data_IF_796158496517
#
_entry.id   IF_796158496517
#
_cell.length_a   1.000
_cell.length_b   1.000
_cell.length_c   1.000
_cell.angle_alpha   90.00
_cell.angle_beta   90.00
_cell.angle_gamma   90.00
#
_symmetry.space_group_name_H-M   'P 1'
#
loop_
_entity.id
_entity.type
_entity.pdbx_description
1 polymer ?
#
# COMPACT_ATOMS: atom_id res chain seq x y z
N UNK A 1 -8.62 -5.56 -10.19
CA UNK A 1 -8.98 -4.50 -9.63
C UNK A 1 -8.00 -3.72 -8.76
N UNK A 2 -7.33 -2.55 -9.53
CA UNK A 2 -6.46 -1.88 -9.00
C UNK A 2 -7.08 -0.38 -8.94
N UNK A 3 -6.70 0.41 -7.48
CA UNK A 3 -6.71 1.66 -7.49
C UNK A 3 -6.66 2.19 -9.59
N UNK A 4 -7.77 2.76 -9.68
CA UNK A 4 -7.62 2.84 -11.43
C UNK A 4 -7.07 3.40 -11.60
N UNK A 5 -6.27 3.20 -12.95
CA UNK A 5 -5.15 4.07 -14.12
C UNK A 5 -4.39 5.06 -14.34
N UNK A 6 -4.66 6.07 -13.10
CA UNK A 6 -3.75 7.11 -12.61
C UNK A 6 -4.22 7.39 -10.99
N UNK A 7 -4.06 6.34 -9.85
CA UNK A 7 -4.32 6.75 -8.56
C UNK A 7 -3.52 7.83 -8.08
N UNK A 8 -3.94 8.55 -7.56
CA UNK A 8 -3.04 9.47 -6.13
C UNK A 8 -2.67 8.21 -4.90
N UNK A 9 -1.73 8.49 -3.98
CA UNK A 9 -2.06 8.10 -2.65
C UNK A 9 -1.20 9.18 -1.32
N UNK A 10 -1.99 9.03 -0.77
CA UNK A 10 -1.75 9.52 0.34
C UNK A 10 -0.85 9.46 1.17
N UNK A 11 -0.55 8.33 1.49
CA UNK A 11 1.20 7.38 2.25
C UNK A 11 1.54 6.43 1.59
N UNK A 12 2.75 6.37 1.76
CA UNK A 12 3.71 5.56 1.40
C UNK A 12 4.64 4.95 2.64
N UNK A 13 4.09 4.62 3.55
CA UNK A 13 4.92 4.21 5.08
C UNK A 13 5.64 2.39 4.80
N UNK A 14 6.75 2.65 5.09
CA UNK A 14 7.68 1.29 5.27
C UNK A 14 8.60 1.13 7.07
N UNK A 15 8.13 0.04 7.15
CA UNK A 15 8.35 -0.31 8.55
C UNK A 15 9.42 -1.36 8.82
N UNK A 16 10.24 -1.83 8.79
CA UNK A 16 11.55 -2.49 8.73
C UNK A 16 11.23 -3.71 9.58
N UNK A 17 10.17 -4.15 10.70
CA UNK A 17 9.69 -5.70 11.23
C UNK A 17 8.71 -5.47 12.26
N UNK A 18 8.21 -6.38 12.41
CA UNK A 18 6.63 -5.89 13.07
C UNK A 18 6.86 -5.39 14.17
N UNK A 19 8.00 -5.63 15.14
CA UNK A 19 8.28 -5.14 16.25
C UNK A 19 8.93 -3.92 16.46
N UNK A 20 9.04 -3.17 15.11
CA UNK A 20 9.84 -1.57 14.65
C UNK A 20 8.63 -0.79 15.72
N UNK A 21 9.08 -0.25 16.85
CA UNK A 21 8.28 0.91 17.20
C UNK A 21 7.79 2.25 16.30
N UNK A 22 6.73 2.34 16.43
CA UNK A 22 5.81 3.38 15.20
C UNK A 22 4.97 3.13 14.53
N UNK A 23 4.40 4.10 13.57
CA UNK A 23 3.79 4.40 12.62
C UNK A 23 3.16 5.62 12.53
N UNK A 24 2.57 6.04 11.16
CA UNK A 24 1.91 7.32 10.57
C UNK A 24 0.44 7.45 11.37
N UNK A 25 0.11 8.27 11.88
CA UNK A 25 -1.57 8.36 12.65
C UNK A 25 -1.80 10.00 12.22
N UNK A 26 -2.77 10.25 11.25
CA UNK A 26 -3.27 11.10 10.94
C UNK A 26 -4.63 11.20 11.77
N UNK A 27 -4.79 12.78 12.67
CA UNK A 27 -5.43 12.38 13.87
C UNK A 27 -6.31 14.24 13.72
N UNK A 28 -7.89 14.09 13.59
CA UNK A 28 -8.45 14.89 13.20
C UNK A 28 -8.01 15.65 11.76
N UNK A 29 -9.02 16.62 11.23
CA UNK A 29 -8.99 17.44 9.57
C UNK A 29 -9.71 17.23 8.80
N UNK A 30 -9.52 16.77 7.41
CA UNK A 30 -10.02 16.37 6.17
C UNK A 30 -9.25 16.23 5.07
N UNK A 31 -9.23 15.24 5.03
CA UNK A 31 -8.65 14.41 3.38
C UNK A 31 -10.05 14.77 1.88
N UNK A 32 -9.39 15.64 0.99
CA UNK A 32 -10.41 16.21 0.20
C UNK A 32 -9.41 16.18 -1.30
N UNK A 33 -10.04 16.38 -2.03
CA UNK A 33 -8.93 16.71 -3.60
C UNK A 33 -9.81 16.46 -4.49
N UNK A 34 -9.93 16.51 -5.82
CA UNK A 34 -10.18 15.71 -7.09
C UNK A 34 -9.77 14.75 -7.83
N UNK A 35 -10.59 13.76 -8.47
CA UNK A 35 -10.18 12.42 -8.83
C UNK A 35 -10.34 11.34 -7.73
N UNK A 36 -10.26 9.97 -8.19
CA UNK A 36 -9.80 9.01 -7.00
C UNK A 36 -8.84 8.75 -6.45
N UNK A 37 -8.51 8.52 -5.43
CA UNK A 37 -7.20 8.09 -4.04
C UNK A 37 -7.75 7.42 -3.57
N UNK A 38 -6.65 6.63 -2.89
CA UNK A 38 -6.13 5.57 -2.36
C UNK A 38 -5.40 6.22 -1.01
N UNK A 39 -5.99 5.39 0.12
CA UNK A 39 -5.20 6.31 1.36
C UNK A 39 -3.84 5.78 1.21
N UNK A 40 -3.51 5.05 0.91
CA UNK A 40 -2.04 4.59 1.03
C UNK A 40 -1.70 3.37 0.19
N UNK A 41 -0.13 3.43 -0.48
CA UNK A 41 0.22 1.95 -0.50
C UNK A 41 1.43 1.46 0.40
N UNK A 42 1.08 0.14 0.63
CA UNK A 42 2.01 -0.39 1.87
C UNK A 42 2.95 -0.78 0.62
N UNK A 43 4.42 0.06 1.24
CA UNK A 43 5.67 -0.16 0.85
C UNK A 43 6.30 -1.42 1.37
N UNK A 44 5.68 -2.01 2.55
CA UNK A 44 5.93 -3.39 3.08
C UNK A 44 5.15 -4.02 3.96
N UNK A 45 5.15 -5.01 4.02
CA UNK A 45 4.48 -6.04 4.88
C UNK A 45 4.12 -5.43 6.42
N UNK A 46 5.24 -4.85 7.08
CA UNK A 46 5.23 -4.18 8.10
C UNK A 46 4.40 -2.37 7.94
N UNK A 47 3.46 -1.81 6.83
CA UNK A 47 3.25 -0.45 7.14
C UNK A 47 2.38 -0.53 8.11
N UNK A 48 1.89 0.40 9.25
CA UNK A 48 1.42 0.82 9.92
C UNK A 48 0.72 2.07 9.40
N UNK A 49 -0.20 2.65 9.31
CA UNK A 49 -1.23 3.84 9.13
C UNK A 49 -2.23 3.85 9.85
N UNK A 50 -2.76 5.12 10.23
CA UNK A 50 -3.49 5.03 11.10
C UNK A 50 -4.96 6.66 10.35
N UNK A 51 -5.63 6.66 10.36
CA UNK A 51 -6.72 7.41 10.03
C UNK A 51 -7.42 7.71 11.19
N UNK A 52 -7.93 8.81 11.96
CA UNK A 52 -8.34 8.71 13.03
C UNK A 52 -9.27 9.87 13.31
N UNK A 53 -10.61 10.27 13.43
CA UNK A 53 -11.70 10.96 12.99
C UNK A 53 -10.83 12.14 12.23
N UNK A 54 -10.65 11.40 11.31
CA UNK A 54 -10.32 12.52 9.98
C UNK A 54 -11.64 12.14 8.97
N UNK A 55 -12.14 13.82 8.33
CA UNK A 55 -12.90 13.68 7.37
C UNK A 55 -12.76 13.45 6.11
N UNK A 56 -13.01 12.25 5.06
CA UNK A 56 -12.71 12.10 3.71
C UNK A 56 -14.20 12.04 3.15
N UNK A 57 -13.62 12.77 1.82
CA UNK A 57 -14.62 12.83 1.23
C UNK A 57 -14.84 12.18 -0.06
N UNK A 58 -15.45 11.68 -1.00
CA UNK A 58 -15.87 10.83 -1.91
C UNK A 58 -14.80 10.19 -2.63
N UNK A 59 -13.55 11.30 -2.77
CA UNK A 59 -12.59 11.11 -3.40
C UNK A 59 -11.67 9.63 -3.28
N UNK A 60 -11.77 9.22 -1.94
CA UNK A 60 -11.14 7.84 -1.04
C UNK A 60 -12.24 6.42 -1.87
N UNK A 61 -11.28 5.89 -2.37
CA UNK A 61 -12.10 4.76 -3.41
C UNK A 61 -12.32 3.99 -2.27
N UNK A 62 -13.33 3.25 -2.22
CA UNK A 62 -14.33 2.37 -1.20
C UNK A 62 -12.77 1.37 -0.99
N UNK A 63 -12.17 0.74 -1.91
CA UNK A 63 -11.12 -0.45 -1.57
C UNK A 63 -10.13 0.29 -0.29
N UNK A 64 -10.17 1.73 -0.32
CA UNK A 64 -9.16 2.27 0.68
C UNK A 64 -7.88 2.30 0.14
N UNK A 65 -6.81 1.27 0.34
CA UNK A 65 -5.82 0.68 0.04
C UNK A 65 -5.11 0.00 -1.29
N UNK A 66 -3.84 -0.13 -1.19
CA UNK A 66 -3.38 -0.66 -2.63
C UNK A 66 -2.17 -1.71 -1.18
N UNK A 67 -2.48 -2.59 -1.72
CA UNK A 67 -1.80 -3.77 -1.22
C UNK A 67 -0.57 -3.93 -1.13
N UNK A 68 0.51 -4.35 -0.54
CA UNK A 68 2.01 -4.85 -1.15
C UNK A 68 2.15 -6.04 -2.24
N UNK A 69 2.34 -5.55 -2.98
CA UNK A 69 2.73 -6.79 -4.02
C UNK A 69 4.40 -7.43 -4.00
N UNK A 70 3.98 -8.33 -3.42
CA UNK A 70 5.57 -9.11 -2.95
C UNK A 70 6.14 -9.41 -4.55
N UNK A 71 6.90 -9.04 -5.04
CA UNK A 71 7.73 -10.22 -6.09
C UNK A 71 7.69 -11.55 -5.44
N UNK A 72 7.03 -12.45 -6.05
CA UNK A 72 7.08 -13.86 -5.97
C UNK A 72 8.27 -14.17 -7.17
N UNK A 73 9.42 -14.56 -5.62
CA UNK A 73 11.03 -14.79 -7.07
C UNK A 73 10.17 -16.10 -7.55
N UNK A 74 9.94 -15.91 -9.06
CA UNK A 74 9.99 -16.95 -9.95
C UNK A 74 11.59 -17.75 -9.84
N UNK A 75 11.59 -18.94 -9.03
CA UNK A 75 12.79 -19.90 -8.71
C UNK A 75 12.51 -20.35 -10.15
N UNK A 76 13.02 -20.05 -10.80
CA UNK A 76 13.19 -21.03 -12.18
C UNK A 76 14.06 -22.03 -12.05
N UNK A 77 13.31 -23.33 -11.63
CA UNK A 77 13.84 -24.56 -11.94
C UNK A 77 14.03 -24.37 -12.91
N UNK A 78 15.43 -24.22 -13.28
CA UNK A 78 16.29 -24.54 -14.62
C UNK A 78 16.39 -26.33 -14.50
N UNK A 79 15.62 -27.27 -15.12
CA UNK A 79 16.08 -28.40 -15.12
C UNK A 79 17.71 -28.59 -15.66
N UNK A 80 19.03 -29.18 -14.84
CA UNK A 80 19.94 -29.91 -15.24
C UNK A 80 19.72 -29.99 -16.62
N UNK A 81 20.60 -29.72 -18.01
CA UNK A 81 20.42 -30.48 -19.33
C UNK A 81 21.17 -31.28 -19.24
N UNK A 82 20.49 -32.64 -18.82
CA UNK A 82 21.11 -33.98 -19.32
C UNK A 82 22.48 -33.93 -20.20
N UNK A 83 23.55 -34.24 -19.91
CA UNK A 83 24.17 -34.35 -21.04
C UNK A 83 23.72 -35.75 -22.33
N UNK A 84 23.52 -34.93 -23.17
CA UNK A 84 23.71 -36.11 -24.75
C UNK A 84 24.84 -36.39 -25.37
#
# INVERSE_FOLDING_TARGET
MVCERKPGWVTAHARLHAGSPGGLVFKGGEVRGSGRLCLGRAWNQYATVVFYHVNMTDVVVPQGWEAWKKRRRRETFREPLIAG
#
